data_IF_905205269681
#
_entry.id   IF_905205269681
#
_cell.length_a   1.000
_cell.length_b   1.000
_cell.length_c   1.000
_cell.angle_alpha   90.00
_cell.angle_beta   90.00
_cell.angle_gamma   90.00
#
_symmetry.space_group_name_H-M   'P 1'
#
loop_
_entity.id
_entity.type
_entity.pdbx_description
1 polymer ?
#
# COMPACT_ATOMS: atom_id res chain seq x y z
N UNK A 1 3.70 -4.64 -20.28
CA UNK A 1 3.49 -5.11 -18.60
C UNK A 1 4.21 -4.73 -17.70
N UNK A 2 4.18 -3.20 -17.16
CA UNK A 2 5.42 -3.35 -15.85
C UNK A 2 4.89 -3.98 -14.51
N UNK A 3 6.20 -5.01 -13.94
CA UNK A 3 5.71 -5.55 -12.81
C UNK A 3 5.49 -4.61 -11.72
N UNK A 4 4.95 -5.09 -10.60
CA UNK A 4 4.27 -3.80 -9.74
C UNK A 4 4.79 -5.14 -8.29
N UNK A 5 5.67 -4.21 -7.46
CA UNK A 5 5.84 -4.90 -5.91
C UNK A 5 4.48 -4.23 -5.27
N UNK A 6 3.92 -5.48 -4.87
CA UNK A 6 2.64 -5.14 -3.71
C UNK A 6 3.14 -5.53 -2.15
N UNK A 7 3.06 -4.67 -1.38
CA UNK A 7 3.01 -4.88 -0.04
C UNK A 7 1.90 -4.74 0.73
N UNK A 8 1.24 -5.58 1.28
CA UNK A 8 0.03 -5.75 2.35
C UNK A 8 0.27 -6.04 3.73
N UNK A 9 0.02 -5.51 4.40
CA UNK A 9 -0.01 -5.59 6.14
C UNK A 9 -1.09 -5.81 6.45
N UNK A 10 -1.33 -6.79 7.33
CA UNK A 10 -2.57 -7.29 8.35
C UNK A 10 -1.90 -7.47 9.75
N UNK A 11 -2.68 -6.54 10.54
CA UNK A 11 -2.25 -6.38 12.17
C UNK A 11 -2.98 -7.28 12.85
N UNK A 12 -2.73 -8.01 13.76
CA UNK A 12 -3.84 -8.85 14.93
C UNK A 12 -4.76 -7.27 15.40
N UNK A 13 -5.98 -7.00 15.31
CA UNK A 13 -6.74 -6.13 16.17
C UNK A 13 -7.52 -7.09 16.94
N UNK A 14 -7.10 -8.19 17.73
CA UNK A 14 -7.89 -8.95 18.59
C UNK A 14 -7.65 -8.00 19.93
N UNK A 15 -6.73 -7.25 20.20
CA UNK A 15 -6.12 -6.83 21.88
C UNK A 15 -7.59 -5.61 22.00
N UNK A 16 -7.76 -5.72 23.14
CA UNK A 16 -9.30 -5.09 23.35
C UNK A 16 -8.91 -3.67 23.84
N UNK A 17 -8.02 -3.07 23.82
CA UNK A 17 -7.03 -1.82 23.47
C UNK A 17 -7.57 -1.10 22.33
N UNK A 18 -7.81 -1.63 21.15
CA UNK A 18 -7.96 -1.32 20.00
C UNK A 18 -9.32 -0.89 20.15
N UNK A 19 -10.30 -1.01 20.93
CA UNK A 19 -11.42 -0.77 20.21
C UNK A 19 -11.86 0.71 21.46
N UNK A 20 -12.99 1.37 21.09
CA UNK A 20 -13.77 2.31 21.89
C UNK A 20 -15.40 2.47 21.43
N UNK A 21 -16.02 2.97 22.94
CA UNK A 21 -17.32 2.62 22.56
C UNK A 21 -17.72 3.69 21.85
N UNK A 22 -17.48 4.97 21.50
CA UNK A 22 -17.58 6.25 21.20
C UNK A 22 -16.88 6.59 19.58
N UNK A 23 -17.49 6.52 18.70
CA UNK A 23 -16.95 6.83 16.98
C UNK A 23 -16.04 8.33 17.21
N UNK A 24 -15.48 8.18 16.71
CA UNK A 24 -14.10 9.14 16.77
C UNK A 24 -13.90 9.70 15.30
N UNK A 25 -13.13 10.91 14.38
CA UNK A 25 -13.26 10.73 13.49
C UNK A 25 -11.66 9.95 13.47
N UNK A 26 -11.18 9.33 12.07
CA UNK A 26 -10.45 8.57 11.47
C UNK A 26 -9.32 9.69 11.53
N UNK A 27 -8.12 9.48 11.53
CA UNK A 27 -7.21 10.95 11.62
C UNK A 27 -6.56 10.32 10.54
N UNK A 28 -6.87 9.18 9.59
CA UNK A 28 -6.20 9.26 7.91
C UNK A 28 -7.52 9.93 7.25
N UNK A 29 -8.58 9.05 6.90
CA UNK A 29 -9.44 9.44 6.19
C UNK A 29 -10.77 10.42 6.63
N UNK A 30 -10.84 10.48 8.16
CA UNK A 30 -11.68 11.36 8.47
C UNK A 30 -13.07 10.81 8.99
N UNK A 31 -13.48 9.87 8.10
CA UNK A 31 -14.43 8.53 8.56
C UNK A 31 -14.66 8.26 10.18
N UNK A 32 -16.14 8.51 10.35
CA UNK A 32 -15.63 7.94 12.21
C UNK A 32 -15.60 6.50 12.11
N UNK A 33 -15.02 6.43 13.38
CA UNK A 33 -14.06 4.69 13.41
C UNK A 33 -14.20 4.07 15.38
N UNK A 34 -14.71 3.39 15.40
CA UNK A 34 -14.51 2.77 16.58
C UNK A 34 -13.08 2.07 17.16
N UNK A 35 -12.30 2.22 16.21
CA UNK A 35 -11.04 1.49 16.28
C UNK A 35 -9.59 2.55 16.69
N UNK A 36 -8.76 2.03 17.32
CA UNK A 36 -7.52 2.84 17.68
C UNK A 36 -6.25 2.16 17.03
N UNK A 37 -5.20 3.19 16.81
CA UNK A 37 -4.02 2.20 16.88
C UNK A 37 -3.15 2.18 17.89
N UNK A 38 -1.79 1.60 17.81
CA UNK A 38 -1.13 1.52 18.97
C UNK A 38 -0.66 2.91 19.96
N UNK A 39 -0.87 4.04 18.80
CA UNK A 39 -0.76 5.31 20.57
C UNK A 39 -2.25 6.23 20.41
N UNK A 40 -2.90 5.18 20.83
CA UNK A 40 -4.50 5.51 21.24
C UNK A 40 -5.34 6.65 20.37
N UNK A 41 -5.38 6.60 19.16
CA UNK A 41 -5.38 7.69 18.60
C UNK A 41 -6.84 6.75 17.42
N UNK A 42 -7.84 7.64 17.06
CA UNK A 42 -8.77 6.54 16.25
C UNK A 42 -8.05 6.49 14.90
N UNK A 43 -8.75 5.40 14.71
CA UNK A 43 -7.66 5.23 13.14
C UNK A 43 -8.52 3.92 13.03
N UNK A 44 -8.80 3.99 11.41
CA UNK A 44 -9.78 2.45 11.11
C UNK A 44 -8.72 1.52 10.39
N UNK A 45 -8.75 0.17 10.54
CA UNK A 45 -7.95 -0.77 10.34
C UNK A 45 -7.40 -0.71 9.29
N UNK A 46 -8.06 -0.76 7.83
CA UNK A 46 -7.68 -0.39 6.92
C UNK A 46 -6.70 0.61 6.39
N UNK A 47 -7.21 1.56 7.46
CA UNK A 47 -6.04 3.10 6.92
C UNK A 47 -4.96 3.13 8.05
N UNK A 48 -4.90 2.17 8.88
CA UNK A 48 -3.42 1.51 9.83
C UNK A 48 -2.79 0.78 9.18
N UNK A 49 -3.33 -0.10 8.18
CA UNK A 49 -2.64 -1.23 7.72
C UNK A 49 -2.17 -0.67 6.09
N UNK A 50 -2.83 0.09 5.56
CA UNK A 50 -2.26 1.08 4.67
C UNK A 50 -1.16 2.10 4.45
N UNK A 51 -1.21 3.07 5.75
CA UNK A 51 -0.14 3.70 6.18
C UNK A 51 1.36 3.00 6.58
N UNK A 52 1.36 1.91 7.36
CA UNK A 52 2.07 1.07 7.21
C UNK A 52 3.11 0.29 5.97
N UNK A 53 1.76 -0.04 5.55
CA UNK A 53 2.34 -0.92 4.50
C UNK A 53 3.02 0.44 2.76
N UNK A 54 2.67 1.72 2.76
CA UNK A 54 3.02 2.60 2.43
C UNK A 54 4.67 2.98 3.07
N UNK A 55 4.61 2.78 3.96
CA UNK A 55 6.01 3.21 4.26
C UNK A 55 6.88 2.00 4.75
N UNK A 56 6.33 0.58 4.64
CA UNK A 56 7.22 -0.45 4.09
C UNK A 56 7.66 -0.55 3.10
N UNK A 57 6.93 0.03 1.93
CA UNK A 57 6.94 0.49 0.74
C UNK A 57 7.87 0.93 0.15
N UNK A 58 7.98 2.50 0.77
CA UNK A 58 9.11 3.80 0.39
C UNK A 58 10.25 3.17 1.37
N UNK A 59 10.21 2.63 2.17
CA UNK A 59 11.98 2.12 2.51
C UNK A 59 12.27 0.64 2.11
N UNK A 60 11.61 -0.09 1.44
CA UNK A 60 12.11 -1.10 0.78
C UNK A 60 12.16 -0.43 -0.70
N UNK A 61 11.57 -0.10 -1.06
CA UNK A 61 11.99 0.34 -2.61
C UNK A 61 13.42 1.41 -1.96
N UNK A 62 13.45 1.65 -1.33
CA UNK A 62 15.25 2.51 -0.96
C UNK A 62 16.52 1.63 -1.15
N UNK A 63 15.83 -0.07 -0.65
CA UNK A 63 16.72 -1.17 -0.25
C UNK A 63 16.92 -2.12 -1.24
N UNK A 64 15.30 -2.38 -2.35
CA UNK A 64 15.60 -3.22 -3.09
C UNK A 64 16.55 -2.30 -4.81
N UNK A 65 17.47 -3.66 -4.77
CA UNK A 65 17.89 -3.49 -6.11
C UNK A 65 17.01 -3.96 -7.15
N UNK A 66 16.77 -3.51 -8.25
CA UNK A 66 15.68 -3.61 -9.04
C UNK A 66 16.56 -4.54 -10.36
N UNK A 67 17.38 -5.63 -10.00
CA UNK A 67 18.10 -6.22 -11.19
C UNK A 67 17.34 -6.99 -12.35
N UNK A 68 15.55 -6.52 -12.94
CA UNK A 68 14.92 -7.24 -13.70
C UNK A 68 15.96 -6.90 -15.24
N UNK A 69 16.16 -7.58 -16.05
CA UNK A 69 16.67 -6.86 -17.58
C UNK A 69 15.46 -6.57 -18.26
N UNK A 70 15.16 -5.17 -18.92
CA UNK A 70 14.60 -4.37 -19.67
C UNK A 70 14.33 -5.66 -20.94
N UNK A 71 13.27 -5.99 -21.31
CA UNK A 71 12.61 -6.68 -22.56
C UNK A 71 13.23 -6.03 -23.51
N UNK A 72 14.18 -6.48 -24.18
CA UNK A 72 14.12 -5.14 -25.96
C UNK A 72 13.05 -4.70 -26.38
N UNK A 73 12.90 -3.43 -26.77
CA UNK A 73 11.76 -3.02 -27.43
C UNK A 73 12.18 -4.05 -28.97
N UNK A 74 10.83 -4.94 -29.07
CA UNK A 74 10.74 -5.58 -30.46
C UNK A 74 11.04 -4.81 -31.80
N UNK A 75 11.51 -5.31 -33.02
CA UNK A 75 12.07 -4.04 -34.07
C UNK A 75 10.83 -3.68 -34.32
N UNK A 76 11.28 -2.42 -34.57
CA UNK A 76 10.07 -1.78 -35.04
C UNK A 76 9.31 -2.57 -36.45
N UNK A 77 8.06 -2.50 -36.45
CA UNK A 77 6.75 -3.37 -37.44
C UNK A 77 7.21 -2.69 -38.58
N UNK A 78 7.74 -3.83 -39.83
CA UNK A 78 7.74 -3.29 -40.72
C UNK A 78 6.48 -2.90 -41.50
N UNK A 79 6.70 -1.37 -41.68
CA UNK A 79 5.70 -0.86 -42.19
C UNK A 79 5.36 -1.21 -43.61
N UNK A 80 5.20 -2.49 -44.24
CA UNK A 80 4.76 -2.95 -45.45
C UNK A 80 4.14 -1.88 -46.56
N UNK A 81 4.60 -1.46 -47.41
CA UNK A 81 4.66 -0.40 -48.77
C UNK A 81 3.70 -1.55 -49.09
N UNK A 82 2.18 -0.92 -49.66
CA UNK A 82 1.85 -1.37 -51.03
C UNK A 82 1.91 -0.85 -52.24
N UNK A 83 2.12 -1.81 -52.81
CA UNK A 83 2.23 -1.85 -54.56
C UNK A 83 0.84 -1.38 -54.94
#
# INVERSE_FOLDING_TARGET
MATELLIRVHLDWSAPGHYQSQPLPCRVCGLPTTSRDSSDRACDKQCAEDEIARELYGHGQALITDERVATPAGPPADRGEAW
#
